data_IF_436425919484
#
_entry.id   IF_436425919484
#
_cell.length_a   1.000
_cell.length_b   1.000
_cell.length_c   1.000
_cell.angle_alpha   90.00
_cell.angle_beta   90.00
_cell.angle_gamma   90.00
#
_symmetry.space_group_name_H-M   'P 1'
#
loop_
_entity.id
_entity.type
_entity.pdbx_description
1 polymer ?
#
# COMPACT_ATOMS: atom_id res chain seq x y z
N UNK A 1 -7.43 16.05 -24.12
CA UNK A 1 -6.27 17.23 -23.54
C UNK A 1 -4.78 16.76 -24.69
N UNK A 2 -5.05 16.33 -25.88
CA UNK A 2 -4.13 15.99 -26.74
C UNK A 2 -3.06 17.65 -26.98
N UNK A 3 -4.06 18.64 -27.06
CA UNK A 3 -3.36 19.92 -27.40
C UNK A 3 -2.95 20.78 -26.71
N UNK A 4 -3.53 20.34 -24.99
CA UNK A 4 -2.96 21.45 -23.91
C UNK A 4 -1.42 20.95 -23.82
N UNK A 5 -0.76 22.07 -23.24
CA UNK A 5 0.81 22.35 -23.01
C UNK A 5 1.02 21.40 -21.46
N UNK A 6 2.17 20.36 -21.27
CA UNK A 6 2.80 20.15 -20.29
C UNK A 6 2.74 20.98 -19.01
N UNK A 7 2.23 20.60 -17.77
CA UNK A 7 2.27 21.34 -16.59
C UNK A 7 4.05 21.49 -16.41
N UNK A 8 4.28 22.39 -15.95
CA UNK A 8 6.54 22.21 -15.78
C UNK A 8 5.88 22.21 -13.94
N UNK A 9 5.39 21.36 -13.37
CA UNK A 9 5.16 20.88 -11.79
C UNK A 9 6.54 20.31 -11.43
N UNK A 10 7.66 20.15 -12.21
CA UNK A 10 8.86 19.20 -11.57
C UNK A 10 9.38 19.51 -10.42
N UNK A 11 9.25 21.02 -10.01
CA UNK A 11 9.60 21.25 -8.21
C UNK A 11 8.71 20.97 -7.30
N UNK A 12 7.50 21.12 -7.92
CA UNK A 12 6.33 20.74 -6.69
C UNK A 12 6.09 19.30 -6.96
N UNK A 13 6.53 18.57 -7.93
CA UNK A 13 6.21 16.99 -8.03
C UNK A 13 7.71 16.42 -7.05
N UNK A 14 9.06 16.96 -6.74
CA UNK A 14 9.90 16.34 -6.27
C UNK A 14 9.02 16.48 -4.54
N UNK A 15 8.80 17.92 -4.49
CA UNK A 15 9.17 18.20 -2.91
C UNK A 15 7.50 17.15 -2.00
N UNK A 16 6.96 17.14 -3.02
CA UNK A 16 5.48 16.55 -2.70
C UNK A 16 5.26 15.16 -2.69
N UNK A 17 6.23 14.51 -3.50
CA UNK A 17 6.83 13.03 -3.38
C UNK A 17 7.98 12.75 -2.13
N UNK A 18 8.82 13.94 -1.64
CA UNK A 18 9.28 13.42 -0.44
C UNK A 18 8.64 13.81 0.62
N UNK A 19 7.87 14.60 0.53
CA UNK A 19 6.67 14.75 1.80
C UNK A 19 5.98 13.63 2.07
N UNK A 20 5.69 12.45 0.85
CA UNK A 20 4.26 11.68 0.99
C UNK A 20 5.52 10.68 1.02
N UNK A 21 6.58 10.31 0.98
CA UNK A 21 7.55 9.42 1.55
C UNK A 21 8.08 9.58 2.95
N UNK A 22 7.85 10.62 3.10
CA UNK A 22 8.69 10.66 4.92
C UNK A 22 7.02 10.44 5.60
N UNK A 23 5.66 10.99 5.46
CA UNK A 23 4.47 10.62 5.96
C UNK A 23 4.26 8.91 5.73
N UNK A 24 4.95 7.87 4.68
CA UNK A 24 4.53 6.92 4.37
C UNK A 24 5.66 6.05 5.41
N UNK A 25 6.88 6.38 5.54
CA UNK A 25 7.74 5.98 6.20
C UNK A 25 7.72 6.22 7.63
N UNK A 26 7.27 7.23 8.36
CA UNK A 26 6.23 7.50 9.81
C UNK A 26 5.16 6.59 9.97
N UNK A 27 4.12 6.38 9.14
CA UNK A 27 3.06 5.55 9.15
C UNK A 27 3.40 4.66 9.35
N UNK A 28 4.26 3.69 8.74
CA UNK A 28 5.11 2.31 8.73
C UNK A 28 5.49 2.22 10.20
N UNK A 29 6.25 2.86 10.78
CA UNK A 29 6.80 2.99 12.13
C UNK A 29 6.33 3.13 13.05
N UNK A 30 4.91 3.56 13.06
CA UNK A 30 3.75 3.71 13.88
C UNK A 30 3.12 2.35 13.85
N UNK A 31 2.78 1.72 12.78
CA UNK A 31 2.21 0.57 12.41
C UNK A 31 3.39 -0.59 13.36
N UNK A 32 4.35 -0.22 12.84
CA UNK A 32 5.45 -1.85 13.74
C UNK A 32 5.36 -1.24 14.85
N UNK A 33 5.16 -0.53 15.84
CA UNK A 33 5.35 0.16 16.90
C UNK A 33 3.98 -0.75 17.42
N UNK A 34 3.22 -0.13 16.65
CA UNK A 34 1.87 -0.94 17.45
C UNK A 34 1.86 -2.51 17.57
N UNK A 35 2.38 -3.31 16.51
CA UNK A 35 2.85 -4.65 16.26
C UNK A 35 3.59 -5.08 17.88
N UNK A 36 4.46 -4.53 17.65
CA UNK A 36 5.26 -4.67 18.98
C UNK A 36 4.73 -4.71 19.95
N UNK A 37 3.55 -3.70 20.26
CA UNK A 37 3.23 -3.70 21.65
C UNK A 37 1.62 -4.86 21.71
N UNK A 38 1.39 -5.32 20.91
CA UNK A 38 0.47 -6.16 20.87
C UNK A 38 0.20 -7.87 19.68
N UNK A 39 1.70 -7.64 19.12
CA UNK A 39 2.08 -8.88 18.88
C UNK A 39 1.81 -8.98 16.69
N UNK A 40 2.08 -9.65 16.17
CA UNK A 40 2.13 -10.47 14.99
C UNK A 40 0.97 -10.61 14.53
N UNK A 41 0.32 -11.54 15.49
CA UNK A 41 -0.94 -12.80 15.34
C UNK A 41 -1.55 -12.34 16.95
N UNK A 42 -2.58 -11.13 16.76
CA UNK A 42 -3.32 -11.09 17.94
C UNK A 42 -4.25 -11.98 18.20
N UNK A 43 -4.34 -12.90 19.53
CA UNK A 43 -5.37 -13.75 19.84
C UNK A 43 -6.36 -13.17 20.36
N UNK A 44 -6.68 -11.94 20.75
CA UNK A 44 -7.79 -11.19 21.22
C UNK A 44 -7.81 -10.18 20.66
N UNK A 45 -9.45 -10.21 20.32
CA UNK A 45 -9.97 -9.46 19.05
C UNK A 45 -10.63 -8.20 20.39
N UNK A 46 -10.23 -6.73 20.03
CA UNK A 46 -10.56 -5.58 20.23
C UNK A 46 -12.17 -5.27 20.85
N UNK A 47 -13.11 -6.30 19.95
CA UNK A 47 -14.68 -6.44 20.52
C UNK A 47 -15.02 -6.63 21.49
N UNK A 48 -13.73 -8.16 21.59
CA UNK A 48 -14.23 -9.42 22.86
C UNK A 48 -13.46 -8.63 24.06
N UNK A 49 -12.69 -7.78 24.06
CA UNK A 49 -11.94 -7.11 25.30
C UNK A 49 -13.26 -5.87 25.80
N UNK A 50 -14.08 -5.46 24.79
CA UNK A 50 -14.76 -4.21 25.36
C UNK A 50 -16.14 -4.98 26.37
N UNK A 51 -16.03 -6.38 26.09
CA UNK A 51 -17.60 -7.21 26.85
C UNK A 51 -16.83 -7.80 27.75
N UNK A 52 -15.42 -7.67 28.49
CA UNK A 52 -14.62 -8.57 29.35
C UNK A 52 -15.14 -7.81 30.73
N UNK A 53 -15.67 -9.01 31.56
CA UNK A 53 -16.11 -8.35 33.15
C UNK A 53 -15.08 -8.28 33.75
N UNK A 54 -13.97 -8.65 33.71
CA UNK A 54 -12.46 -8.37 34.47
C UNK A 54 -12.29 -6.41 35.02
N UNK A 55 -12.95 -7.17 36.51
CA UNK A 55 -12.50 -5.57 37.15
C UNK A 55 -11.65 -4.76 37.14
N UNK A 56 -10.11 -5.20 36.18
CA UNK A 56 -9.36 -4.13 36.22
C UNK A 56 -9.53 -2.87 35.63
N UNK A 57 -9.76 -1.49 36.12
CA UNK A 57 -9.55 -0.93 35.39
C UNK A 57 -8.67 0.14 34.28
N UNK A 58 -7.13 -0.23 34.82
CA UNK A 58 -5.90 -0.64 34.70
C UNK A 58 -5.89 -0.73 32.64
N UNK A 59 -6.14 -2.23 32.83
CA UNK A 59 -6.43 -3.14 31.90
C UNK A 59 -7.18 -2.91 31.02
N UNK A 60 -8.44 -2.23 31.12
CA UNK A 60 -9.05 -1.24 30.18
C UNK A 60 -8.71 -0.28 29.39
N UNK A 61 -8.25 0.59 30.51
CA UNK A 61 -7.58 1.97 29.63
C UNK A 61 -6.36 1.58 28.87
N UNK A 62 -5.48 0.76 29.13
CA UNK A 62 -4.45 0.17 28.08
C UNK A 62 -5.41 -0.70 27.28
N UNK A 63 -6.04 -0.78 27.07
CA UNK A 63 -6.86 -1.61 25.98
C UNK A 63 -7.96 -0.78 25.33
N UNK A 64 -8.22 0.48 26.01
CA UNK A 64 -8.76 1.55 25.10
C UNK A 64 -7.43 2.23 24.36
N UNK A 65 -6.95 2.60 24.98
CA UNK A 65 -5.65 3.48 24.41
C UNK A 65 -5.12 2.83 23.31
N UNK A 66 -4.59 1.70 23.61
CA UNK A 66 -4.58 0.75 21.70
C UNK A 66 -5.41 0.96 20.91
N UNK A 67 -7.18 0.51 21.22
CA UNK A 67 -7.92 0.47 20.49
C UNK A 67 -7.59 2.38 20.03
N UNK A 68 -7.72 2.86 19.95
CA UNK A 68 -7.53 4.80 19.76
C UNK A 68 -6.59 5.07 18.80
N UNK A 69 -5.59 4.32 19.68
CA UNK A 69 -4.17 4.56 18.46
C UNK A 69 -3.91 4.06 17.00
N UNK A 70 -4.68 2.90 17.34
CA UNK A 70 -4.82 1.79 16.23
C UNK A 70 -6.27 2.44 14.96
N UNK A 71 -7.13 2.92 15.76
CA UNK A 71 -8.22 3.75 14.77
C UNK A 71 -7.60 5.09 14.35
N UNK A 72 -6.94 6.06 14.89
CA UNK A 72 -5.86 7.20 14.54
C UNK A 72 -5.21 6.58 13.43
N UNK A 73 -4.37 5.72 13.40
CA UNK A 73 -3.69 5.22 12.36
C UNK A 73 -4.69 4.65 11.19
N UNK A 74 -5.59 3.82 11.06
CA UNK A 74 -6.05 3.68 10.22
C UNK A 74 -6.80 4.61 9.51
N UNK A 75 -7.12 5.73 9.80
CA UNK A 75 -7.68 7.13 9.64
C UNK A 75 -6.10 7.69 8.97
N UNK A 76 -5.52 7.63 8.95
CA UNK A 76 -4.04 8.52 8.80
C UNK A 76 -3.79 7.72 7.36
N UNK A 77 -3.75 6.52 7.32
CA UNK A 77 -3.41 5.83 6.14
C UNK A 77 -4.28 5.82 4.87
N UNK A 78 -6.06 5.91 5.18
CA UNK A 78 -6.71 6.06 4.40
C UNK A 78 -6.57 7.46 3.86
N UNK A 79 -6.51 8.94 5.24
CA UNK A 79 -5.53 10.26 4.23
C UNK A 79 -4.71 9.96 3.42
N UNK A 80 -3.62 8.83 3.75
CA UNK A 80 -2.27 8.75 3.01
C UNK A 80 -2.68 8.08 1.55
N UNK A 81 -3.49 6.84 1.85
CA UNK A 81 -3.91 6.42 -0.23
C UNK A 81 -4.94 7.67 -0.96
N UNK A 82 -5.31 8.52 0.24
CA UNK A 82 -6.42 9.70 -0.55
C UNK A 82 -5.39 10.47 -1.31
N UNK A 83 -3.99 10.96 -0.44
CA UNK A 83 -2.61 11.59 -1.49
C UNK A 83 -2.16 11.02 -2.43
N UNK A 84 -1.88 9.93 -1.85
CA UNK A 84 -1.28 8.47 -3.15
C UNK A 84 -1.98 8.62 -4.60
N UNK A 85 -3.20 8.75 -4.06
CA UNK A 85 -4.41 8.48 -5.39
C UNK A 85 -4.08 10.36 -6.37
N UNK A 86 -4.05 11.85 -5.36
CA UNK A 86 -3.95 12.56 -5.90
C UNK A 86 -2.30 12.82 -6.72
N UNK A 87 -1.51 12.26 -6.16
CA UNK A 87 -0.25 12.12 -6.57
C UNK A 87 -0.09 11.63 -8.16
N UNK A 88 -0.76 10.21 -8.18
CA UNK A 88 -1.26 9.75 -9.63
C UNK A 88 -1.91 10.79 -10.48
N UNK A 89 -2.71 11.15 -9.86
CA UNK A 89 -3.57 12.39 -10.93
C UNK A 89 -2.63 13.52 -10.95
N UNK A 90 -1.68 14.27 -10.41
CA UNK A 90 -0.48 14.93 -10.75
C UNK A 90 0.20 14.58 -11.86
N UNK A 91 0.76 13.21 -11.79
CA UNK A 91 1.45 13.21 -13.03
C UNK A 91 0.96 12.78 -14.13
N UNK A 92 -0.54 12.66 -14.23
CA UNK A 92 -1.28 12.77 -15.41
C UNK A 92 -1.38 13.82 -16.36
N UNK A 93 -1.71 14.84 -15.07
CA UNK A 93 -2.04 16.33 -15.64
C UNK A 93 -0.38 16.59 -16.58
N UNK A 94 0.77 16.18 -15.83
CA UNK A 94 2.29 16.40 -16.82
C UNK A 94 2.09 15.40 -17.55
N UNK A 95 1.43 14.46 -18.39
CA UNK A 95 1.67 14.00 -19.33
C UNK A 95 2.76 13.43 -19.30
N UNK A 96 3.15 12.27 -18.32
CA UNK A 96 3.92 11.90 -18.08
C UNK A 96 3.39 10.09 -18.23
N UNK A 97 3.29 9.74 -18.79
CA UNK A 97 2.06 8.66 -19.24
C UNK A 97 3.23 7.51 -18.97
N UNK A 98 4.65 7.50 -19.56
CA UNK A 98 5.25 6.61 -18.83
C UNK A 98 6.00 5.81 -17.80
N UNK A 99 5.66 7.07 -17.02
CA UNK A 99 5.19 6.61 -16.02
C UNK A 99 4.19 6.19 -14.47
N UNK A 100 3.49 6.03 -15.56
CA UNK A 100 1.98 5.49 -14.72
C UNK A 100 1.74 4.54 -16.18
N UNK A 101 1.62 3.49 -15.11
CA UNK A 101 0.68 1.88 -15.50
C UNK A 101 -0.51 1.89 -15.09
N UNK A 102 -1.83 1.44 -15.75
CA UNK A 102 -2.97 1.20 -15.43
C UNK A 102 -2.88 0.78 -13.87
N UNK A 103 -2.32 -0.52 -14.25
CA UNK A 103 -1.77 -1.21 -12.41
C UNK A 103 -1.29 -0.37 -11.87
N UNK A 104 -0.97 0.62 -11.50
CA UNK A 104 -0.19 1.96 -10.53
C UNK A 104 -1.69 2.36 -9.93
N UNK A 105 -3.18 2.78 -11.10
CA UNK A 105 -3.66 3.71 -10.96
C UNK A 105 -5.02 2.66 -10.36
N UNK A 106 -4.92 1.63 -10.92
CA UNK A 106 -5.60 0.43 -10.12
C UNK A 106 -5.44 0.49 -8.61
N UNK A 107 -4.18 -0.27 -8.43
CA UNK A 107 -3.43 -0.29 -7.05
C UNK A 107 -4.07 1.02 -5.92
N UNK A 108 -3.51 2.25 -6.30
CA UNK A 108 -4.37 3.43 -5.83
C UNK A 108 -5.79 3.16 -5.55
N UNK A 109 -6.90 3.44 -6.65
CA UNK A 109 -8.48 3.55 -6.16
C UNK A 109 -8.57 1.94 -4.96
N UNK A 110 -7.81 0.56 -5.19
CA UNK A 110 -8.37 -0.11 -4.45
C UNK A 110 -7.85 -0.29 -3.62
N UNK A 111 -6.54 0.67 -2.48
CA UNK A 111 -5.65 0.51 -1.70
C UNK A 111 -6.61 1.68 -0.73
N UNK A 112 -6.81 2.57 -1.41
CA UNK A 112 -8.25 3.74 -0.87
C UNK A 112 -9.87 2.99 -0.76
N UNK A 113 -10.17 2.26 -1.17
CA UNK A 113 -11.30 1.87 -0.64
C UNK A 113 -11.33 0.94 0.44
N UNK A 114 -10.16 -0.01 -0.16
CA UNK A 114 -9.89 -1.20 1.02
C UNK A 114 -9.50 -0.78 2.41
N UNK A 115 -8.38 0.76 2.48
CA UNK A 115 -8.56 1.20 3.90
C UNK A 115 -9.47 2.07 4.46
N UNK A 116 -10.49 2.21 3.32
CA UNK A 116 -11.99 3.00 3.37
C UNK A 116 -12.89 1.43 4.43
N UNK A 117 -12.40 0.51 3.51
CA UNK A 117 -13.94 -0.51 3.98
C UNK A 117 -13.20 -0.99 5.72
N UNK A 118 -12.03 -1.06 5.84
CA UNK A 118 -11.59 -1.09 6.88
C UNK A 118 -11.69 -0.40 8.17
N UNK A 119 -11.66 0.97 7.87
CA UNK A 119 -12.01 2.16 8.88
C UNK A 119 -13.46 1.93 9.05
N UNK A 120 -14.00 1.64 8.10
CA UNK A 120 -15.67 1.63 8.48
C UNK A 120 -16.29 0.18 8.84
N UNK A 121 -16.12 -0.86 8.53
CA UNK A 121 -16.59 -2.35 9.07
C UNK A 121 -15.49 -3.02 9.41
N UNK A 122 -13.97 -3.10 9.83
CA UNK A 122 -13.29 -4.24 11.04
C UNK A 122 -12.26 -3.24 10.83
N UNK A 123 -12.30 -2.60 11.92
CA UNK A 123 -11.14 -1.92 12.69
C UNK A 123 -10.20 -2.98 13.41
N UNK A 124 -9.84 -3.94 13.37
CA UNK A 124 -9.29 -5.02 13.74
C UNK A 124 -7.65 -5.30 13.68
N UNK A 125 -7.25 -5.78 14.76
CA UNK A 125 -5.85 -5.61 14.96
C UNK A 125 -5.36 -6.13 13.88
N UNK A 126 -5.87 -7.58 13.25
CA UNK A 126 -4.84 -8.31 12.04
C UNK A 126 -4.52 -7.31 10.90
N UNK A 127 -5.34 -5.94 10.66
CA UNK A 127 -4.63 -5.23 9.56
C UNK A 127 -3.69 -4.03 9.52
N UNK A 128 -3.31 -4.20 10.87
CA UNK A 128 -1.67 -3.37 11.04
C UNK A 128 -0.67 -4.02 10.71
N UNK A 129 -0.29 -5.10 10.15
CA UNK A 129 0.77 -5.72 9.18
C UNK A 129 -0.20 -5.37 7.99
N UNK A 130 -0.45 -5.38 7.54
CA UNK A 130 -0.74 -4.57 5.95
C UNK A 130 -0.85 -2.86 6.03
N UNK A 131 -0.89 -2.79 6.95
CA UNK A 131 -0.62 -1.02 7.01
C UNK A 131 0.75 -1.03 6.94
N UNK A 132 1.49 -1.39 8.00
CA UNK A 132 2.80 -1.34 8.54
C UNK A 132 3.70 -1.72 6.92
N UNK A 133 3.58 -2.94 6.34
CA UNK A 133 4.07 -3.37 4.98
C UNK A 133 3.95 -2.44 3.70
N UNK A 134 2.19 -1.93 3.73
CA UNK A 134 1.91 -1.46 2.47
C UNK A 134 2.54 0.24 2.70
N UNK A 135 2.53 0.32 3.70
CA UNK A 135 3.11 1.96 4.01
C UNK A 135 4.88 2.29 3.74
N UNK A 136 5.54 0.83 4.34
CA UNK A 136 7.23 0.56 4.01
C UNK A 136 7.33 0.69 2.15
N UNK A 137 6.70 -0.03 1.58
CA UNK A 137 6.87 -0.03 0.35
C UNK A 137 6.11 1.06 -0.34
N UNK A 138 4.97 1.69 0.05
CA UNK A 138 4.92 2.84 -0.47
C UNK A 138 5.79 4.50 -0.24
N UNK A 139 6.56 3.96 0.80
CA UNK A 139 7.68 5.08 1.39
C UNK A 139 8.80 4.57 0.26
N UNK A 140 9.41 3.50 -0.32
CA UNK A 140 9.88 3.31 -1.40
C UNK A 140 9.20 3.97 -2.83
N UNK A 141 8.50 4.00 -3.11
CA UNK A 141 7.84 4.23 -4.00
C UNK A 141 8.00 5.77 -4.49
N UNK A 142 7.68 6.39 -3.04
CA UNK A 142 7.85 7.86 -3.43
C UNK A 142 9.26 8.47 -3.80
N UNK A 143 10.24 8.02 -2.99
CA UNK A 143 11.47 8.01 -2.82
C UNK A 143 12.35 8.12 -4.07
N UNK A 144 11.74 6.82 -4.88
CA UNK A 144 12.07 6.22 -6.09
C UNK A 144 11.53 7.68 -7.33
N UNK A 145 10.03 7.92 -7.15
CA UNK A 145 9.30 9.09 -8.02
C UNK A 145 10.03 10.30 -7.64
N UNK A 146 10.62 10.64 -6.35
CA UNK A 146 11.59 12.26 -5.71
C UNK A 146 12.57 11.74 -6.59
N UNK A 147 13.43 10.82 -6.91
CA UNK A 147 14.59 10.69 -7.80
C UNK A 147 14.33 10.92 -8.88
N UNK A 148 13.32 10.48 -9.59
CA UNK A 148 13.04 10.75 -10.85
C UNK A 148 12.64 12.15 -11.13
N UNK A 149 12.01 12.74 -10.09
CA UNK A 149 11.84 14.26 -10.44
C UNK A 149 13.29 15.01 -10.56
N UNK A 150 14.32 14.59 -10.12
CA UNK A 150 15.79 15.27 -9.95
C UNK A 150 16.36 15.24 -11.73
N UNK A 151 15.97 14.17 -11.97
CA UNK A 151 16.05 14.40 -13.62
C UNK A 151 17.01 13.04 -14.03
N UNK A 152 17.24 13.10 -15.27
CA UNK A 152 17.99 11.60 -15.92
C UNK A 152 19.47 10.98 -15.23
N UNK A 153 20.37 12.22 -15.30
CA UNK A 153 21.53 11.59 -14.18
C UNK A 153 21.70 11.07 -13.55
N UNK A 154 20.56 10.99 -12.38
CA UNK A 154 20.16 10.38 -11.63
C UNK A 154 19.52 8.83 -11.19
N UNK A 155 18.62 8.84 -13.05
CA UNK A 155 17.88 7.53 -12.89
C UNK A 155 18.67 6.77 -14.35
N UNK A 156 20.37 6.67 -14.06
CA UNK A 156 20.90 5.45 -14.59
C UNK A 156 20.85 4.09 -14.40
N UNK A 157 19.79 3.80 -12.91
CA UNK A 157 19.76 2.67 -12.12
C UNK A 157 18.04 2.11 -12.75
N UNK A 158 17.98 1.81 -14.32
CA UNK A 158 17.50 0.96 -14.97
C UNK A 158 16.85 -0.33 -14.04
N UNK A 159 17.32 -0.63 -13.37
CA UNK A 159 17.27 -1.75 -12.31
C UNK A 159 16.51 -1.86 -10.80
N UNK A 160 16.74 -0.16 -10.35
CA UNK A 160 15.92 0.10 -9.40
C UNK A 160 14.57 0.38 -9.94
N UNK A 161 14.11 0.57 -10.92
CA UNK A 161 12.49 0.50 -11.23
C UNK A 161 12.14 -0.82 -11.11
N UNK A 162 12.34 -1.92 -11.78
CA UNK A 162 12.19 -3.36 -12.08
C UNK A 162 12.25 -4.03 -10.58
N UNK A 163 13.72 -3.47 -9.59
CA UNK A 163 13.01 -3.97 -8.23
C UNK A 163 11.75 -3.33 -7.45
N UNK A 164 11.61 -2.15 -7.50
CA UNK A 164 10.67 -1.56 -6.95
C UNK A 164 9.29 -2.67 -6.73
N UNK A 165 9.07 -2.92 -8.13
CA UNK A 165 8.02 -3.45 -8.97
C UNK A 165 8.06 -4.68 -8.65
N UNK A 166 9.16 -5.33 -8.20
CA UNK A 166 8.71 -6.52 -8.03
C UNK A 166 8.46 -7.03 -6.01
N UNK A 167 9.48 -6.00 -5.38
CA UNK A 167 9.02 -5.50 -4.12
C UNK A 167 7.46 -5.30 -3.47
N UNK A 168 6.85 -4.45 -4.78
CA UNK A 168 5.35 -4.60 -4.68
C UNK A 168 4.62 -5.56 -4.98
N UNK A 169 4.87 -6.63 -5.87
CA UNK A 169 4.23 -8.12 -6.26
C UNK A 169 4.60 -8.57 -4.84
N UNK A 170 5.92 -8.93 -4.61
CA UNK A 170 6.08 -9.58 -3.45
C UNK A 170 5.11 -9.06 -2.12
N UNK A 171 4.72 -7.98 -1.78
CA UNK A 171 4.49 -7.05 -0.70
C UNK A 171 3.09 -8.21 -0.57
N UNK A 172 1.79 -8.04 -1.91
CA UNK A 172 0.78 -8.80 -2.36
C UNK A 172 0.77 -10.26 -1.80
N UNK A 173 1.81 -11.18 -2.22
CA UNK A 173 2.00 -12.70 -2.11
C UNK A 173 1.83 -12.73 -0.42
N UNK A 174 2.80 -12.20 0.20
CA UNK A 174 3.01 -11.87 1.97
C UNK A 174 1.91 -11.76 2.39
N UNK A 175 1.13 -10.48 1.91
CA UNK A 175 -0.25 -10.07 2.61
C UNK A 175 -1.26 -10.89 2.67
N UNK A 176 -1.33 -11.29 1.61
CA UNK A 176 -2.51 -12.93 0.91
C UNK A 176 -2.12 -14.05 1.65
N UNK A 177 -0.47 -14.44 1.96
CA UNK A 177 -0.55 -15.07 3.22
C UNK A 177 -0.56 -15.34 4.57
N UNK A 178 -0.58 -14.16 4.96
CA UNK A 178 -0.56 -13.66 6.17
C UNK A 178 -2.23 -13.77 6.47
N UNK A 179 -3.05 -13.22 5.69
CA UNK A 179 -4.07 -13.13 5.93
C UNK A 179 -4.63 -13.86 5.95
N UNK A 180 -4.04 -15.26 5.41
CA UNK A 180 -4.47 -16.99 5.37
C UNK A 180 -4.13 -17.30 7.00
N UNK A 181 -3.07 -17.07 7.18
CA UNK A 181 -2.34 -17.67 8.64
C UNK A 181 -3.00 -17.11 9.42
N UNK A 182 -3.77 -15.54 9.40
CA UNK A 182 -4.64 -15.43 10.29
C UNK A 182 -6.01 -15.41 10.45
N UNK A 183 -6.54 -15.60 9.70
CA UNK A 183 -7.42 -16.61 9.58
C UNK A 183 -7.67 -17.95 10.13
N UNK A 184 -6.58 -18.93 10.29
CA UNK A 184 -6.41 -19.81 10.90
C UNK A 184 -6.28 -20.15 11.73
N UNK A 185 -5.30 -19.20 12.78
CA UNK A 185 -4.82 -18.83 14.09
C UNK A 185 -5.37 -17.70 14.73
N UNK A 186 -5.98 -17.21 14.46
CA UNK A 186 -6.70 -16.04 15.21
C UNK A 186 -8.55 -16.12 15.34
N UNK A 187 -8.56 -16.05 16.54
CA UNK A 187 -10.47 -16.03 17.28
C UNK A 187 -11.25 -15.03 16.11
N UNK A 188 -10.58 -13.94 15.59
CA UNK A 188 -11.52 -13.13 15.16
C UNK A 188 -11.35 -12.92 14.21
N UNK A 189 -13.03 -12.97 13.89
CA UNK A 189 -13.69 -12.86 12.53
C UNK A 189 -13.23 -12.05 11.48
N UNK A 190 -12.97 -12.23 10.04
CA UNK A 190 -12.78 -10.98 9.50
C UNK A 190 -14.14 -11.10 8.87
N UNK A 191 -14.49 -9.99 8.41
CA UNK A 191 -15.51 -9.64 7.59
C UNK A 191 -15.74 -10.08 6.22
N UNK A 192 -16.72 -11.25 6.07
CA UNK A 192 -16.77 -11.96 4.85
C UNK A 192 -15.95 -11.41 3.61
N UNK A 193 -16.78 -9.90 3.38
CA UNK A 193 -16.63 -9.18 2.18
C UNK A 193 -15.42 -8.57 2.24
N UNK A 194 -14.36 -8.15 3.19
CA UNK A 194 -13.16 -7.63 2.94
C UNK A 194 -12.48 -9.20 2.84
N UNK A 195 -12.51 -10.14 2.96
CA UNK A 195 -11.93 -11.27 2.83
C UNK A 195 -11.93 -11.90 1.07
N UNK A 196 -13.41 -12.23 0.69
CA UNK A 196 -13.84 -12.18 -0.56
C UNK A 196 -12.96 -11.30 -1.46
N UNK A 197 -13.37 -9.63 -1.48
CA UNK A 197 -12.76 -8.53 -2.15
C UNK A 197 -10.99 -8.78 -2.17
N UNK A 198 -10.52 -9.00 -1.04
CA UNK A 198 -8.70 -8.91 -0.75
C UNK A 198 -8.72 -10.20 -1.69
N UNK A 199 -8.96 -11.46 -1.81
CA UNK A 199 -8.65 -12.50 -2.59
C UNK A 199 -8.97 -11.80 -4.08
N UNK A 200 -9.72 -11.41 -4.50
CA UNK A 200 -10.39 -11.26 -5.81
C UNK A 200 -9.30 -10.51 -6.25
N UNK A 201 -9.24 -9.19 -5.58
CA UNK A 201 -7.65 -8.12 -6.22
C UNK A 201 -6.37 -9.12 -5.98
N UNK A 202 -5.98 -9.99 -4.99
CA UNK A 202 -4.82 -10.82 -5.24
C UNK A 202 -4.59 -11.60 -6.84
N UNK A 203 -5.99 -12.39 -6.85
CA UNK A 203 -5.93 -12.84 -8.56
C UNK A 203 -5.73 -11.52 -9.62
N UNK A 204 -6.43 -10.60 -9.11
CA UNK A 204 -6.30 -9.52 -10.46
C UNK A 204 -5.05 -9.00 -10.58
N UNK A 205 -4.69 -8.72 -9.80
CA UNK A 205 -3.09 -8.24 -10.08
C UNK A 205 -2.22 -9.64 -10.14
N UNK A 206 -2.20 -10.49 -9.93
CA UNK A 206 -1.54 -11.54 -10.22
C UNK A 206 -1.77 -12.03 -12.00
N UNK A 207 -2.38 -11.56 -12.63
CA UNK A 207 -3.20 -11.78 -13.83
C UNK A 207 -2.61 -10.58 -14.68
N UNK A 208 -2.65 -9.46 -14.01
CA UNK A 208 -2.20 -8.10 -14.63
C UNK A 208 -0.63 -8.13 -14.78
N UNK A 209 0.19 -9.08 -13.32
CA UNK A 209 1.46 -9.01 -13.53
C UNK A 209 1.88 -9.65 -14.33
N UNK A 210 1.40 -11.10 -14.58
CA UNK A 210 1.59 -12.22 -15.66
C UNK A 210 1.55 -11.68 -16.69
N UNK A 211 0.08 -10.56 -17.36
CA UNK A 211 0.54 -10.36 -18.37
C UNK A 211 1.53 -9.15 -18.91
N UNK A 212 1.59 -8.38 -17.90
CA UNK A 212 2.53 -6.89 -18.17
C UNK A 212 3.97 -8.44 -18.27
N UNK A 213 4.42 -9.60 -17.85
CA UNK A 213 5.75 -9.75 -17.79
C UNK A 213 5.70 -10.23 -19.25
N UNK A 214 4.59 -10.98 -19.61
CA UNK A 214 4.61 -11.94 -21.14
C UNK A 214 4.66 -10.65 -21.82
N UNK A 215 4.02 -9.55 -22.10
CA UNK A 215 4.05 -8.18 -22.70
C UNK A 215 5.36 -7.66 -23.54
N UNK A 216 5.97 -7.78 -22.23
CA UNK A 216 7.44 -7.05 -22.00
C UNK A 216 8.46 -8.15 -23.05
N UNK A 217 7.99 -9.50 -22.50
CA UNK A 217 9.27 -10.45 -23.03
C UNK A 217 8.72 -10.63 -24.81
N UNK A 218 7.33 -10.59 -24.47
CA UNK A 218 6.99 -10.97 -26.61
C UNK A 218 7.61 -9.67 -26.96
N UNK A 219 7.29 -8.28 -26.66
CA UNK A 219 8.46 -7.06 -27.34
C UNK A 219 9.58 -6.92 -27.39
N UNK A 220 10.49 -7.59 -26.57
CA UNK A 220 11.51 -7.95 -26.67
C UNK A 220 12.54 -8.81 -27.45
N UNK A 221 11.61 -10.38 -27.35
CA UNK A 221 11.72 -11.13 -28.52
C UNK A 221 11.88 -10.98 -30.01
N UNK A 222 10.80 -9.86 -30.62
CA UNK A 222 10.62 -9.18 -31.85
C UNK A 222 11.54 -8.55 -32.15
N UNK A 223 12.21 -7.80 -31.43
CA UNK A 223 13.21 -6.51 -31.39
C UNK A 223 15.00 -7.55 -31.88
N UNK A 224 15.06 -8.83 -30.99
CA UNK A 224 15.85 -9.50 -31.37
C UNK A 224 15.83 -10.03 -32.43
N UNK A 225 14.57 -10.61 -33.33
CA UNK A 225 14.20 -11.39 -34.49
C UNK A 225 14.13 -10.48 -35.91
N UNK A 226 14.42 -9.12 -35.30
CA UNK A 226 14.69 -8.21 -36.38
C UNK A 226 15.95 -7.64 -36.74
N UNK A 227 16.84 -7.76 -35.94
CA UNK A 227 17.83 -8.45 -35.58
C UNK A 227 19.19 -8.98 -36.83
N UNK A 228 18.27 -10.08 -36.56
CA UNK A 228 18.72 -11.53 -37.08
C UNK A 228 18.31 -11.07 -38.60
#
# INVERSE_FOLDING_TARGET
>A
MKNRPALKLRTFHFFFSIMLGFNSAFLSAMFLFYITQVGLFPEVCFEVAKNDPSNNSFAKDVSRFKYNLLSILYYKFLVSKAMDLLHSFILILRKKGSLITFTHVYHSMLMLWASWAVVKYDRGNHWAALGCVNSAVQALVHVENAIKALGRRFVKCHRGRDCVRVVQMMQFVFLYLYMIVQIRTSQCPVHPYIYWTSTANVVVFTLLFIHFKFTKYSAYRSKVSSID
#
